data_IF_950726999901
#
_entry.id   IF_950726999901
#
_cell.length_a   1.000
_cell.length_b   1.000
_cell.length_c   1.000
_cell.angle_alpha   90.00
_cell.angle_beta   90.00
_cell.angle_gamma   90.00
#
_symmetry.space_group_name_H-M   'P 1'
#
loop_
_entity.id
_entity.type
_entity.pdbx_description
1 polymer ?
2 non-polymer ?
3 water ?
#
# COMPACT_ATOMS: atom_id res chain seq x y z
N UNK A 7 -14.97 -2.11 -1.02
CA UNK A 7 -14.77 -3.55 -1.24
C UNK A 7 -13.29 -3.75 -1.69
N UNK A 8 -12.40 -3.92 -0.72
CA UNK A 8 -10.97 -4.12 -0.94
C UNK A 8 -10.66 -5.56 -1.30
N UNK A 9 -9.42 -5.78 -1.74
CA UNK A 9 -8.98 -7.12 -2.09
C UNK A 9 -8.74 -7.92 -0.82
N UNK A 10 -8.30 -9.17 -1.03
CA UNK A 10 -8.01 -10.06 0.07
C UNK A 10 -9.23 -10.65 0.74
N UNK A 11 -10.41 -10.38 0.20
CA UNK A 11 -11.67 -10.87 0.76
C UNK A 11 -11.93 -12.34 0.39
N UNK A 12 -11.07 -13.25 0.85
CA UNK A 12 -11.25 -14.67 0.44
C UNK A 12 -12.47 -15.34 1.03
N UNK A 13 -12.80 -15.00 2.26
CA UNK A 13 -13.99 -15.61 2.89
C UNK A 13 -15.17 -15.17 2.05
N UNK A 14 -15.27 -13.88 1.72
CA UNK A 14 -16.40 -13.40 0.91
C UNK A 14 -16.42 -14.04 -0.48
N UNK A 15 -15.24 -14.14 -1.11
CA UNK A 15 -15.12 -14.76 -2.43
C UNK A 15 -15.57 -16.23 -2.42
N UNK A 16 -15.10 -16.97 -1.43
CA UNK A 16 -15.47 -18.36 -1.28
C UNK A 16 -16.99 -18.47 -1.05
N UNK A 17 -17.55 -17.55 -0.28
CA UNK A 17 -18.99 -17.58 -0.01
C UNK A 17 -19.79 -17.41 -1.28
N UNK A 18 -19.32 -16.53 -2.17
CA UNK A 18 -19.98 -16.33 -3.45
C UNK A 18 -20.04 -17.63 -4.26
N UNK A 19 -19.01 -18.47 -4.12
CA UNK A 19 -18.94 -19.74 -4.85
C UNK A 19 -19.58 -20.90 -4.10
N UNK A 20 -19.76 -20.71 -2.80
CA UNK A 20 -20.33 -21.78 -2.00
C UNK A 20 -19.29 -22.80 -1.57
N UNK A 21 -18.02 -22.37 -1.48
CA UNK A 21 -16.92 -23.25 -1.07
C UNK A 21 -16.12 -22.67 0.12
N UNK A 22 -15.17 -23.46 0.62
CA UNK A 22 -14.33 -23.02 1.72
C UNK A 22 -13.20 -22.11 1.18
N UNK A 23 -12.84 -21.04 1.90
CA UNK A 23 -11.78 -20.14 1.42
C UNK A 23 -10.42 -20.81 1.29
N UNK A 24 -10.26 -21.96 1.92
CA UNK A 24 -9.00 -22.68 1.83
C UNK A 24 -8.81 -23.26 0.43
N UNK A 25 -9.86 -23.18 -0.40
CA UNK A 25 -9.81 -23.71 -1.77
C UNK A 25 -9.50 -22.61 -2.78
N UNK A 26 -9.31 -21.38 -2.33
CA UNK A 26 -9.00 -20.31 -3.27
C UNK A 26 -7.53 -19.91 -3.22
N UNK A 27 -7.00 -19.49 -4.37
CA UNK A 27 -5.63 -19.01 -4.51
C UNK A 27 -5.86 -17.50 -4.70
N UNK A 28 -5.38 -16.72 -3.74
CA UNK A 28 -5.62 -15.29 -3.77
C UNK A 28 -4.53 -14.42 -4.34
N UNK A 29 -4.92 -13.68 -5.36
CA UNK A 29 -4.02 -12.77 -6.04
C UNK A 29 -4.61 -11.39 -5.91
N UNK A 30 -5.61 -11.24 -5.01
CA UNK A 30 -6.27 -9.92 -4.89
C UNK A 30 -5.71 -9.01 -3.77
N UNK A 31 -4.79 -9.55 -2.98
CA UNK A 31 -4.11 -8.79 -1.92
C UNK A 31 -2.64 -9.03 -2.28
N UNK A 32 -1.74 -8.15 -1.83
CA UNK A 32 -0.35 -8.23 -2.25
C UNK A 32 0.58 -8.42 -1.10
N UNK A 33 0.67 -9.67 -0.63
CA UNK A 33 1.50 -9.95 0.54
C UNK A 33 2.76 -10.71 0.17
N UNK A 34 3.89 -10.35 0.77
CA UNK A 34 5.18 -11.03 0.47
C UNK A 34 4.93 -12.54 0.51
N UNK A 35 5.20 -13.27 -0.60
CA UNK A 35 4.97 -14.72 -0.65
C UNK A 35 5.87 -15.55 0.26
N UNK A 36 6.94 -14.95 0.77
CA UNK A 36 7.83 -15.65 1.68
C UNK A 36 7.15 -15.92 3.00
N UNK A 37 6.04 -15.22 3.28
CA UNK A 37 5.39 -15.45 4.56
C UNK A 37 6.07 -14.60 5.63
N UNK A 38 5.64 -14.72 6.88
CA UNK A 38 6.25 -13.90 7.94
C UNK A 38 7.64 -14.44 8.22
N UNK A 39 8.58 -13.56 8.61
CA UNK A 39 9.94 -14.06 8.91
C UNK A 39 9.90 -15.11 10.02
N UNK A 40 10.77 -16.11 9.90
CA UNK A 40 10.81 -17.14 10.91
C UNK A 40 10.99 -16.62 12.36
N UNK A 41 11.86 -15.63 12.55
CA UNK A 41 12.12 -15.04 13.86
C UNK A 41 10.86 -14.42 14.45
N UNK A 42 10.05 -13.83 13.57
CA UNK A 42 8.80 -13.22 14.00
C UNK A 42 7.86 -14.30 14.56
N UNK A 43 7.67 -15.40 13.82
CA UNK A 43 6.78 -16.45 14.30
C UNK A 43 7.28 -17.04 15.63
N UNK A 44 8.58 -17.24 15.73
CA UNK A 44 9.15 -17.78 16.97
C UNK A 44 8.91 -16.84 18.16
N UNK A 45 9.16 -15.56 17.93
CA UNK A 45 8.97 -14.56 18.99
C UNK A 45 7.52 -14.48 19.44
N UNK A 46 6.59 -14.56 18.48
CA UNK A 46 5.16 -14.52 18.82
C UNK A 46 4.82 -15.73 19.67
N UNK A 47 5.30 -16.91 19.29
CA UNK A 47 4.96 -18.08 20.08
C UNK A 47 5.57 -18.04 21.48
N UNK A 48 6.82 -17.60 21.55
CA UNK A 48 7.52 -17.52 22.82
C UNK A 48 6.98 -16.48 23.78
N UNK A 49 6.38 -15.41 23.26
CA UNK A 49 5.87 -14.33 24.11
C UNK A 49 4.35 -14.12 24.08
N UNK A 50 3.62 -15.15 23.69
CA UNK A 50 2.19 -15.08 23.61
C UNK A 50 1.47 -14.63 24.88
N UNK A 51 2.02 -14.98 26.05
CA UNK A 51 1.38 -14.60 27.30
C UNK A 51 1.38 -13.09 27.51
N UNK A 52 2.08 -12.34 26.66
CA UNK A 52 2.08 -10.89 26.83
C UNK A 52 0.69 -10.33 26.56
N UNK A 53 -0.18 -11.11 25.95
CA UNK A 53 -1.51 -10.59 25.67
C UNK A 53 -2.40 -10.56 26.92
N UNK A 54 -1.90 -11.07 28.05
CA UNK A 54 -2.67 -11.04 29.30
C UNK A 54 -2.57 -9.66 29.98
N UNK A 55 -1.81 -8.76 29.37
CA UNK A 55 -1.66 -7.41 29.89
C UNK A 55 -1.94 -6.43 28.75
N UNK A 56 -2.32 -5.20 29.11
CA UNK A 56 -2.55 -4.19 28.07
C UNK A 56 -1.22 -3.88 27.35
N UNK A 57 -1.29 -3.41 26.10
CA UNK A 57 -0.05 -3.06 25.41
C UNK A 57 0.48 -1.80 26.13
N UNK A 58 1.76 -1.48 25.98
CA UNK A 58 2.31 -0.23 26.57
C UNK A 58 1.60 0.88 25.80
N UNK A 59 0.82 1.72 26.48
CA UNK A 59 0.11 2.76 25.75
C UNK A 59 1.01 3.69 24.90
N UNK A 60 2.27 3.85 25.33
CA UNK A 60 3.22 4.70 24.61
C UNK A 60 4.11 3.92 23.64
N UNK A 61 3.92 2.60 23.59
CA UNK A 61 4.70 1.70 22.73
C UNK A 61 6.18 2.09 22.68
N UNK A 62 6.80 2.16 23.85
CA UNK A 62 8.21 2.56 23.89
C UNK A 62 9.17 1.70 23.06
N UNK A 63 9.14 0.40 23.31
CA UNK A 63 10.04 -0.50 22.59
C UNK A 63 9.80 -0.47 21.08
N UNK A 64 8.52 -0.46 20.69
CA UNK A 64 8.20 -0.39 19.27
C UNK A 64 8.68 0.90 18.61
N UNK A 65 8.38 2.05 19.22
CA UNK A 65 8.79 3.30 18.62
C UNK A 65 10.30 3.40 18.62
N UNK A 66 10.95 2.89 19.66
CA UNK A 66 12.42 2.93 19.69
C UNK A 66 12.97 2.11 18.52
N UNK A 67 12.34 0.97 18.22
CA UNK A 67 12.80 0.09 17.14
C UNK A 67 12.61 0.75 15.78
N UNK A 68 11.49 1.44 15.62
CA UNK A 68 11.21 2.12 14.36
C UNK A 68 12.19 3.29 14.20
N UNK A 69 12.42 4.02 15.29
CA UNK A 69 13.36 5.15 15.26
C UNK A 69 14.79 4.72 14.93
N UNK A 70 15.24 3.61 15.52
CA UNK A 70 16.59 3.11 15.24
C UNK A 70 16.68 2.68 13.78
N UNK A 71 15.60 2.07 13.31
CA UNK A 71 15.55 1.61 11.93
C UNK A 71 15.74 2.74 10.94
N UNK A 72 15.03 3.86 11.14
CA UNK A 72 15.13 4.96 10.20
C UNK A 72 16.14 6.01 10.61
N UNK A 73 16.78 5.81 11.76
CA UNK A 73 17.71 6.81 12.30
C UNK A 73 17.11 8.23 12.41
N UNK A 74 15.95 8.31 13.05
CA UNK A 74 15.31 9.60 13.26
C UNK A 74 14.85 9.60 14.71
N UNK A 75 14.47 10.78 15.23
CA UNK A 75 14.01 10.91 16.62
C UNK A 75 12.74 10.08 16.80
N UNK A 76 12.65 9.35 17.90
CA UNK A 76 11.47 8.53 18.17
C UNK A 76 10.24 9.44 18.23
N UNK A 77 10.45 10.70 18.55
CA UNK A 77 9.32 11.63 18.62
C UNK A 77 8.63 11.92 17.29
N UNK A 78 9.26 11.51 16.19
CA UNK A 78 8.70 11.74 14.87
C UNK A 78 7.76 10.61 14.43
N UNK A 79 7.69 9.57 15.23
CA UNK A 79 6.93 8.38 14.87
C UNK A 79 5.70 8.01 15.71
N UNK A 80 4.65 7.58 15.03
CA UNK A 80 3.44 7.13 15.70
C UNK A 80 2.96 5.88 14.99
N UNK A 81 3.08 4.76 15.68
CA UNK A 81 2.63 3.46 15.14
C UNK A 81 1.07 3.39 15.19
N UNK A 82 0.51 2.64 14.24
CA UNK A 82 -0.93 2.51 14.15
C UNK A 82 -1.36 1.07 13.88
N UNK A 83 -2.64 0.79 14.11
CA UNK A 83 -3.27 -0.55 13.94
C UNK A 83 -3.42 -0.71 12.42
N UNK A 84 -2.28 -0.95 11.76
CA UNK A 84 -2.20 -1.04 10.32
C UNK A 84 -1.94 0.39 9.84
N UNK A 85 -1.34 0.55 8.66
CA UNK A 85 -1.16 1.91 8.08
C UNK A 85 -2.57 2.49 7.84
N UNK A 86 -3.57 1.60 7.68
CA UNK A 86 -4.95 2.09 7.54
C UNK A 86 -5.24 3.06 8.73
N UNK A 87 -4.88 2.68 9.96
CA UNK A 87 -5.16 3.61 11.05
C UNK A 87 -4.36 4.89 10.91
N UNK A 88 -3.12 4.78 10.47
CA UNK A 88 -2.30 5.97 10.29
C UNK A 88 -2.95 6.96 9.32
N UNK A 89 -3.62 6.44 8.30
CA UNK A 89 -4.29 7.31 7.29
C UNK A 89 -5.42 8.06 7.99
N UNK A 90 -6.20 7.32 8.80
CA UNK A 90 -7.30 8.00 9.50
C UNK A 90 -6.78 8.97 10.53
N UNK A 91 -5.66 8.64 11.17
CA UNK A 91 -5.05 9.52 12.17
C UNK A 91 -4.57 10.83 11.56
N UNK A 92 -3.90 10.76 10.41
CA UNK A 92 -3.41 11.98 9.82
C UNK A 92 -4.58 12.84 9.35
N UNK A 93 -5.62 12.20 8.80
CA UNK A 93 -6.75 12.98 8.34
C UNK A 93 -7.43 13.70 9.49
N UNK A 94 -7.65 12.96 10.56
CA UNK A 94 -8.34 13.53 11.69
C UNK A 94 -7.43 14.52 12.41
N UNK A 95 -6.14 14.23 12.50
CA UNK A 95 -5.23 15.14 13.19
C UNK A 95 -4.96 16.44 12.45
N UNK A 96 -5.00 16.39 11.13
CA UNK A 96 -4.79 17.59 10.33
C UNK A 96 -6.08 18.34 10.03
N UNK A 97 -7.20 17.63 10.10
CA UNK A 97 -8.54 18.21 9.83
C UNK A 97 -8.47 19.27 8.71
N UNK A 98 -8.09 18.84 7.51
CA UNK A 98 -7.99 19.78 6.38
C UNK A 98 -9.38 20.24 5.97
N UNK A 99 -9.48 21.50 5.55
CA UNK A 99 -10.74 22.06 5.05
C UNK A 99 -10.94 21.70 3.58
N UNK A 100 -9.83 21.67 2.85
CA UNK A 100 -9.80 21.32 1.43
C UNK A 100 -8.55 20.43 1.27
N UNK A 101 -8.72 19.33 0.55
CA UNK A 101 -7.63 18.39 0.33
C UNK A 101 -7.73 17.80 -1.07
N UNK A 102 -6.59 17.45 -1.64
CA UNK A 102 -6.58 16.85 -2.96
C UNK A 102 -6.07 15.43 -2.88
N UNK A 103 -6.72 14.52 -3.61
CA UNK A 103 -6.25 13.15 -3.69
C UNK A 103 -6.04 12.92 -5.18
N UNK A 104 -5.34 11.84 -5.51
CA UNK A 104 -5.03 11.50 -6.90
C UNK A 104 -5.75 10.20 -7.25
N UNK A 105 -6.55 10.23 -8.30
CA UNK A 105 -7.31 9.05 -8.70
C UNK A 105 -6.77 8.50 -10.02
N UNK A 106 -6.75 7.16 -10.16
CA UNK A 106 -7.20 6.19 -9.15
C UNK A 106 -6.20 6.08 -8.00
N UNK A 107 -6.71 5.81 -6.80
CA UNK A 107 -5.84 5.66 -5.63
C UNK A 107 -6.56 4.80 -4.61
N UNK A 108 -5.84 4.43 -3.55
CA UNK A 108 -6.36 3.62 -2.45
C UNK A 108 -7.60 4.32 -1.91
N UNK A 109 -8.70 3.58 -1.71
CA UNK A 109 -9.95 4.22 -1.26
C UNK A 109 -10.00 4.87 0.11
N UNK A 110 -9.15 4.44 1.03
CA UNK A 110 -9.27 4.99 2.38
C UNK A 110 -8.90 6.46 2.54
N UNK A 111 -8.06 7.01 1.66
CA UNK A 111 -7.77 8.46 1.85
C UNK A 111 -9.11 9.22 1.78
N UNK A 112 -9.86 8.95 0.72
CA UNK A 112 -11.15 9.59 0.57
C UNK A 112 -12.12 9.33 1.72
N UNK A 113 -12.15 8.09 2.22
CA UNK A 113 -13.07 7.79 3.32
C UNK A 113 -12.72 8.56 4.56
N UNK A 114 -11.42 8.58 4.85
CA UNK A 114 -10.90 9.27 6.02
C UNK A 114 -11.18 10.78 5.95
N UNK A 115 -10.98 11.35 4.78
CA UNK A 115 -11.18 12.80 4.65
C UNK A 115 -12.63 13.17 4.75
N UNK A 116 -13.49 12.35 4.13
CA UNK A 116 -14.93 12.57 4.13
C UNK A 116 -15.44 12.58 5.57
N UNK A 117 -15.01 11.59 6.33
CA UNK A 117 -15.44 11.50 7.71
C UNK A 117 -14.94 12.68 8.53
N UNK A 118 -13.80 13.24 8.16
CA UNK A 118 -13.26 14.38 8.90
C UNK A 118 -13.92 15.70 8.51
N UNK A 119 -14.80 15.67 7.50
CA UNK A 119 -15.50 16.87 7.06
C UNK A 119 -14.74 17.73 6.06
N UNK A 120 -13.89 17.14 5.23
CA UNK A 120 -13.09 17.91 4.27
C UNK A 120 -13.69 17.98 2.85
N UNK A 121 -13.46 19.10 2.14
CA UNK A 121 -13.90 19.26 0.74
C UNK A 121 -12.78 18.59 -0.07
N UNK A 122 -13.14 17.52 -0.76
CA UNK A 122 -12.16 16.74 -1.52
C UNK A 122 -12.10 17.11 -2.99
N UNK A 123 -10.89 17.39 -3.47
CA UNK A 123 -10.71 17.70 -4.88
C UNK A 123 -9.94 16.51 -5.42
N UNK A 124 -10.25 16.09 -6.65
CA UNK A 124 -9.53 14.95 -7.21
C UNK A 124 -8.65 15.33 -8.40
N UNK A 125 -7.39 14.90 -8.36
CA UNK A 125 -6.50 15.17 -9.50
C UNK A 125 -6.57 13.85 -10.26
N UNK A 126 -7.09 13.88 -11.48
CA UNK A 126 -7.25 12.64 -12.23
C UNK A 126 -6.07 12.23 -13.08
N UNK A 127 -5.57 11.02 -12.85
CA UNK A 127 -4.48 10.50 -13.70
C UNK A 127 -5.20 10.15 -15.00
N UNK A 128 -4.46 10.09 -16.10
CA UNK A 128 -5.07 9.83 -17.44
C UNK A 128 -4.60 8.57 -18.12
N UNK A 129 -5.55 7.82 -18.66
CA UNK A 129 -5.23 6.60 -19.36
C UNK A 129 -4.28 6.94 -20.52
N UNK A 130 -4.40 8.14 -21.08
CA UNK A 130 -3.52 8.54 -22.21
C UNK A 130 -2.07 8.76 -21.76
N UNK A 131 -1.87 8.92 -20.45
CA UNK A 131 -0.54 9.10 -19.87
C UNK A 131 -0.06 7.75 -19.32
N UNK A 132 -0.82 6.70 -19.59
CA UNK A 132 -0.49 5.38 -19.05
C UNK A 132 -0.60 5.40 -17.52
N UNK A 133 -1.44 6.31 -17.03
CA UNK A 133 -1.73 6.47 -15.58
C UNK A 133 -0.58 7.01 -14.76
N UNK A 134 0.41 7.58 -15.44
CA UNK A 134 1.56 8.18 -14.74
C UNK A 134 1.21 9.55 -14.15
N UNK A 135 1.75 9.87 -12.98
CA UNK A 135 1.55 11.18 -12.37
C UNK A 135 2.51 12.08 -13.14
N UNK A 136 2.03 13.24 -13.56
CA UNK A 136 2.84 14.18 -14.33
C UNK A 136 2.95 15.53 -13.67
N UNK A 137 3.82 16.39 -14.23
CA UNK A 137 4.00 17.72 -13.66
C UNK A 137 2.79 18.61 -13.88
N UNK A 138 1.79 18.13 -14.63
CA UNK A 138 0.56 18.88 -14.83
C UNK A 138 -0.10 19.13 -13.47
N UNK A 139 0.15 18.25 -12.51
CA UNK A 139 -0.48 18.48 -11.19
C UNK A 139 0.00 19.76 -10.49
N UNK A 140 1.23 20.19 -10.77
CA UNK A 140 1.75 21.37 -10.09
C UNK A 140 0.89 22.63 -10.23
N UNK A 141 0.38 22.89 -11.42
CA UNK A 141 -0.44 24.08 -11.66
C UNK A 141 -1.79 23.92 -10.97
N UNK A 142 -2.17 22.67 -10.67
CA UNK A 142 -3.43 22.41 -9.98
C UNK A 142 -3.32 22.64 -8.48
N UNK A 143 -2.09 22.76 -7.98
CA UNK A 143 -1.89 22.99 -6.55
C UNK A 143 -2.12 24.47 -6.27
N UNK A 144 -3.01 24.77 -5.33
CA UNK A 144 -3.32 26.16 -5.00
C UNK A 144 -3.22 26.47 -3.50
N UNK A 145 -2.97 27.74 -3.15
CA UNK A 145 -2.85 28.19 -1.76
C UNK A 145 -3.96 27.70 -0.87
N UNK A 146 -5.19 27.63 -1.39
CA UNK A 146 -6.31 27.21 -0.53
C UNK A 146 -6.31 25.72 -0.12
N UNK A 147 -5.42 24.91 -0.71
CA UNK A 147 -5.37 23.50 -0.32
C UNK A 147 -4.65 23.34 1.00
N UNK A 148 -5.16 22.46 1.86
CA UNK A 148 -4.51 22.19 3.13
C UNK A 148 -3.65 20.93 3.04
N UNK A 149 -4.11 19.97 2.25
CA UNK A 149 -3.38 18.68 2.15
C UNK A 149 -3.41 18.10 0.74
N UNK A 150 -2.39 17.29 0.43
CA UNK A 150 -2.30 16.61 -0.86
C UNK A 150 -1.84 15.21 -0.51
N UNK A 151 -2.59 14.19 -0.95
CA UNK A 151 -2.19 12.78 -0.72
C UNK A 151 -1.64 12.17 -2.00
N UNK A 152 -0.42 11.62 -1.95
CA UNK A 152 0.15 10.93 -3.13
C UNK A 152 0.53 9.55 -2.64
N UNK A 153 0.46 8.56 -3.53
CA UNK A 153 0.79 7.19 -3.14
C UNK A 153 2.02 6.83 -4.00
N UNK A 154 3.10 6.43 -3.34
CA UNK A 154 4.37 6.18 -4.00
C UNK A 154 5.01 4.86 -3.58
N UNK A 155 4.89 3.80 -4.43
CA UNK A 155 4.21 3.73 -5.73
C UNK A 155 2.69 3.68 -5.52
N UNK A 156 1.95 3.98 -6.58
CA UNK A 156 0.49 4.06 -6.49
C UNK A 156 -0.23 2.72 -6.52
N UNK A 157 -1.36 2.66 -5.80
CA UNK A 157 -2.28 1.50 -5.74
C UNK A 157 -3.39 2.08 -6.65
N UNK A 158 -3.80 1.36 -7.71
CA UNK A 158 -3.29 0.04 -8.12
C UNK A 158 -2.29 -0.07 -9.28
N UNK A 159 -1.81 1.05 -9.80
CA UNK A 159 -0.93 1.05 -10.95
C UNK A 159 0.48 0.55 -10.74
N UNK A 160 0.96 0.63 -9.50
CA UNK A 160 2.33 0.22 -9.18
C UNK A 160 3.38 1.18 -9.71
N UNK A 161 2.96 2.33 -10.23
CA UNK A 161 3.89 3.31 -10.78
C UNK A 161 4.46 4.20 -9.70
N UNK A 162 5.75 4.50 -9.83
CA UNK A 162 6.43 5.36 -8.85
C UNK A 162 6.80 6.69 -9.49
N UNK A 163 6.27 7.80 -8.97
CA UNK A 163 6.65 9.07 -9.60
C UNK A 163 8.16 9.32 -9.45
N UNK A 164 8.70 10.06 -10.43
CA UNK A 164 10.10 10.43 -10.48
C UNK A 164 10.47 11.28 -9.24
N UNK A 165 11.64 11.02 -8.65
CA UNK A 165 12.07 11.78 -7.49
C UNK A 165 12.00 13.28 -7.73
N UNK A 166 12.53 13.76 -8.87
CA UNK A 166 12.48 15.18 -9.17
C UNK A 166 11.07 15.74 -9.17
N UNK A 167 10.10 14.98 -9.67
CA UNK A 167 8.72 15.46 -9.67
C UNK A 167 8.22 15.48 -8.23
N UNK A 168 8.52 14.44 -7.46
CA UNK A 168 8.06 14.45 -6.07
C UNK A 168 8.69 15.65 -5.33
N UNK A 169 9.97 15.92 -5.62
CA UNK A 169 10.61 17.05 -4.98
C UNK A 169 9.96 18.37 -5.40
N UNK A 170 9.61 18.48 -6.67
CA UNK A 170 8.96 19.70 -7.15
C UNK A 170 7.61 19.89 -6.46
N UNK A 171 6.88 18.80 -6.28
CA UNK A 171 5.59 18.87 -5.61
C UNK A 171 5.78 19.26 -4.15
N UNK A 172 6.77 18.66 -3.51
CA UNK A 172 7.04 18.93 -2.12
C UNK A 172 7.41 20.40 -1.91
N UNK A 173 8.23 20.93 -2.81
CA UNK A 173 8.65 22.32 -2.71
C UNK A 173 7.50 23.29 -2.91
N UNK A 174 6.61 22.96 -3.85
CA UNK A 174 5.47 23.82 -4.13
C UNK A 174 4.56 23.78 -2.93
N UNK A 175 4.38 22.60 -2.37
CA UNK A 175 3.53 22.45 -1.18
C UNK A 175 4.10 23.29 -0.04
N UNK A 176 5.40 23.26 0.13
CA UNK A 176 6.02 24.04 1.20
C UNK A 176 5.70 25.51 1.01
N UNK A 177 5.76 25.99 -0.22
CA UNK A 177 5.50 27.41 -0.47
C UNK A 177 4.02 27.78 -0.39
N UNK A 178 3.13 26.83 -0.68
CA UNK A 178 1.69 27.11 -0.65
C UNK A 178 1.06 26.66 0.67
N UNK A 179 1.89 26.30 1.64
CA UNK A 179 1.38 25.87 2.95
C UNK A 179 0.44 24.68 2.80
N UNK A 180 0.88 23.69 2.03
CA UNK A 180 0.06 22.50 1.82
C UNK A 180 0.79 21.35 2.50
N UNK A 181 0.07 20.49 3.22
CA UNK A 181 0.72 19.34 3.84
C UNK A 181 0.76 18.24 2.78
N UNK A 182 1.91 17.58 2.66
CA UNK A 182 2.08 16.52 1.66
C UNK A 182 2.17 15.21 2.39
N UNK A 183 1.19 14.33 2.12
CA UNK A 183 1.15 13.03 2.76
C UNK A 183 1.57 12.01 1.69
N UNK A 184 2.67 11.31 1.92
CA UNK A 184 3.15 10.32 0.95
C UNK A 184 2.87 8.93 1.50
N UNK A 185 2.08 8.17 0.75
CA UNK A 185 1.77 6.83 1.20
C UNK A 185 2.83 5.89 0.61
N UNK A 186 3.79 5.51 1.45
CA UNK A 186 4.88 4.63 1.02
C UNK A 186 4.63 3.17 1.43
N UNK A 187 3.36 2.77 1.51
CA UNK A 187 2.99 1.42 1.88
C UNK A 187 3.76 0.32 1.14
N UNK A 188 4.06 0.55 -0.12
CA UNK A 188 4.75 -0.49 -0.89
C UNK A 188 6.18 -0.13 -1.27
N UNK A 189 6.73 0.92 -0.70
CA UNK A 189 8.06 1.35 -1.09
C UNK A 189 9.18 0.37 -0.77
N UNK A 190 8.98 -0.48 0.24
CA UNK A 190 10.08 -1.38 0.60
C UNK A 190 10.39 -2.39 -0.45
N UNK A 191 9.42 -2.68 -1.31
CA UNK A 191 9.60 -3.68 -2.36
C UNK A 191 10.48 -3.20 -3.51
N UNK A 192 10.58 -1.88 -3.68
CA UNK A 192 11.37 -1.32 -4.78
C UNK A 192 12.82 -1.20 -4.35
N UNK A 193 13.68 -2.03 -4.94
CA UNK A 193 15.11 -2.02 -4.61
C UNK A 193 15.76 -0.64 -4.61
N UNK A 194 16.44 -0.33 -3.52
CA UNK A 194 17.18 0.91 -3.32
C UNK A 194 16.38 2.22 -3.26
N UNK A 195 15.05 2.13 -3.21
CA UNK A 195 14.23 3.34 -3.11
C UNK A 195 14.14 3.72 -1.66
N UNK A 196 14.64 4.90 -1.28
CA UNK A 196 14.60 5.27 0.13
C UNK A 196 13.36 5.99 0.63
N UNK A 197 12.55 6.54 -0.27
CA UNK A 197 11.37 7.27 0.16
C UNK A 197 11.79 8.63 0.72
N UNK A 198 10.87 9.30 1.40
CA UNK A 198 11.17 10.62 1.95
C UNK A 198 11.51 10.72 3.43
N UNK A 199 11.54 9.60 4.17
CA UNK A 199 11.85 9.74 5.58
C UNK A 199 13.24 10.40 5.80
N UNK A 200 14.23 10.06 4.97
CA UNK A 200 15.57 10.66 5.11
C UNK A 200 15.56 12.18 4.86
N UNK A 201 14.45 12.72 4.34
CA UNK A 201 14.37 14.15 4.07
C UNK A 201 13.38 14.95 4.91
N UNK A 202 12.85 14.37 5.98
CA UNK A 202 11.86 15.08 6.80
C UNK A 202 12.37 16.18 7.72
N UNK A 203 13.64 16.07 8.11
CA UNK A 203 14.25 17.01 9.04
C UNK A 203 13.89 18.44 8.75
N UNK A 204 14.11 18.89 7.53
CA UNK A 204 13.81 20.29 7.22
C UNK A 204 12.50 20.49 6.43
N UNK A 205 11.62 19.51 6.52
CA UNK A 205 10.35 19.56 5.82
C UNK A 205 9.21 19.07 6.73
N UNK A 206 8.80 19.87 7.71
CA UNK A 206 7.72 19.50 8.63
C UNK A 206 6.34 19.46 7.98
N UNK A 207 6.25 19.81 6.71
CA UNK A 207 4.96 19.77 5.99
C UNK A 207 4.79 18.42 5.32
N UNK A 208 5.83 17.59 5.39
CA UNK A 208 5.75 16.29 4.75
C UNK A 208 5.44 15.20 5.77
N UNK A 209 4.46 14.35 5.43
CA UNK A 209 4.08 13.24 6.30
C UNK A 209 4.27 11.95 5.54
N UNK A 210 4.94 10.96 6.13
CA UNK A 210 5.13 9.70 5.42
C UNK A 210 4.41 8.57 6.16
N UNK A 211 3.64 7.79 5.39
CA UNK A 211 2.88 6.65 5.89
C UNK A 211 3.64 5.38 5.51
N UNK A 212 3.80 4.48 6.46
CA UNK A 212 4.49 3.23 6.21
C UNK A 212 3.67 2.05 6.68
N UNK A 213 3.89 0.89 6.07
CA UNK A 213 3.16 -0.28 6.50
C UNK A 213 4.12 -1.44 6.61
N UNK A 214 3.92 -2.29 7.59
CA UNK A 214 4.76 -3.49 7.68
C UNK A 214 3.97 -4.72 7.21
N UNK A 215 2.69 -4.57 6.89
CA UNK A 215 1.92 -5.77 6.59
C UNK A 215 2.21 -6.49 5.28
N UNK A 216 2.52 -5.77 4.22
CA UNK A 216 2.80 -6.45 2.96
C UNK A 216 4.23 -7.01 2.90
N UNK A 217 5.18 -6.16 3.26
CA UNK A 217 6.59 -6.53 3.18
C UNK A 217 7.01 -7.63 4.14
N UNK A 218 6.42 -7.67 5.32
CA UNK A 218 6.78 -8.69 6.31
C UNK A 218 5.66 -9.71 6.47
N UNK A 219 4.62 -9.63 5.64
CA UNK A 219 3.52 -10.58 5.68
C UNK A 219 2.79 -10.78 6.98
N UNK A 220 2.36 -9.69 7.60
CA UNK A 220 1.59 -9.76 8.84
C UNK A 220 0.32 -8.90 8.71
N UNK A 221 -0.37 -8.94 7.55
CA UNK A 221 -1.58 -8.12 7.39
C UNK A 221 -2.68 -8.49 8.39
N UNK A 222 -2.64 -9.72 8.90
CA UNK A 222 -3.64 -10.12 9.89
C UNK A 222 -3.34 -9.57 11.29
N UNK A 223 -2.10 -9.11 11.51
CA UNK A 223 -1.71 -8.60 12.83
C UNK A 223 -1.97 -7.11 12.92
N UNK A 224 -1.91 -6.44 11.77
CA UNK A 224 -2.16 -4.99 11.63
C UNK A 224 -1.05 -4.09 12.20
N UNK A 225 -0.18 -3.57 11.35
CA UNK A 225 0.83 -2.67 11.87
C UNK A 225 1.34 -1.75 10.78
N UNK A 226 1.25 -0.45 11.08
CA UNK A 226 1.79 0.56 10.17
C UNK A 226 2.26 1.71 11.06
N UNK A 227 2.72 2.80 10.44
CA UNK A 227 3.14 3.96 11.22
C UNK A 227 3.23 5.23 10.38
N UNK A 228 3.29 6.37 11.07
CA UNK A 228 3.35 7.66 10.43
C UNK A 228 4.61 8.37 10.92
N UNK A 229 5.27 9.10 10.03
CA UNK A 229 6.47 9.83 10.41
C UNK A 229 6.40 11.28 9.95
N UNK A 230 6.75 12.19 10.85
CA UNK A 230 6.73 13.61 10.54
C UNK A 230 7.63 14.34 11.56
N UNK A 231 8.29 15.43 11.15
CA UNK A 231 9.22 16.12 12.08
C UNK A 231 8.72 17.37 12.79
N UNK A 232 7.42 17.62 12.70
CA UNK A 232 6.83 18.79 13.37
C UNK A 232 6.48 18.31 14.78
N UNK A 233 7.23 18.81 15.76
CA UNK A 233 7.02 18.45 17.15
C UNK A 233 5.58 18.59 17.62
N UNK A 234 5.03 19.79 17.46
CA UNK A 234 3.67 20.08 17.88
C UNK A 234 2.60 19.25 17.18
N UNK A 235 2.73 19.10 15.87
CA UNK A 235 1.70 18.35 15.14
C UNK A 235 1.66 16.87 15.52
N UNK A 236 2.83 16.27 15.71
CA UNK A 236 2.90 14.85 16.09
C UNK A 236 2.35 14.70 17.50
N UNK A 237 2.60 15.70 18.35
CA UNK A 237 2.10 15.66 19.71
C UNK A 237 0.59 15.63 19.67
N UNK A 238 0.00 16.41 18.75
CA UNK A 238 -1.46 16.43 18.63
C UNK A 238 -1.99 15.07 18.16
N UNK A 239 -1.29 14.44 17.20
CA UNK A 239 -1.63 13.13 16.65
C UNK A 239 -1.64 12.09 17.79
N UNK A 240 -0.73 12.24 18.73
CA UNK A 240 -0.67 11.27 19.83
C UNK A 240 -1.91 11.34 20.71
N UNK A 241 -2.63 12.46 20.65
CA UNK A 241 -3.87 12.60 21.42
C UNK A 241 -5.07 12.16 20.58
N UNK A 242 -5.28 12.76 19.43
CA UNK A 242 -6.40 12.37 18.59
C UNK A 242 -6.43 10.85 18.37
N UNK A 243 -5.38 10.17 18.82
CA UNK A 243 -5.29 8.73 18.66
C UNK A 243 -6.00 7.97 19.79
N UNK A 244 -6.60 6.85 19.42
CA UNK A 244 -7.32 6.03 20.39
C UNK A 244 -6.30 5.24 21.20
N UNK A 245 -6.49 5.13 22.52
CA UNK A 245 -5.51 4.39 23.31
C UNK A 245 -5.46 2.88 23.03
N UNK A 246 -4.26 2.31 23.17
CA UNK A 246 -3.98 0.88 22.97
C UNK A 246 -4.40 0.34 21.64
N UNK A 247 -4.32 1.15 20.59
CA UNK A 247 -4.82 0.72 19.29
C UNK A 247 -3.98 -0.37 18.65
N UNK A 248 -2.69 -0.41 18.99
CA UNK A 248 -1.77 -1.41 18.42
C UNK A 248 -1.74 -2.61 19.35
N UNK A 249 -2.05 -3.81 18.86
CA UNK A 249 -2.07 -4.93 19.78
C UNK A 249 -0.64 -5.36 20.17
N UNK A 250 -0.52 -6.02 21.32
CA UNK A 250 0.79 -6.37 21.87
C UNK A 250 1.63 -7.24 20.94
N UNK A 251 0.97 -8.12 20.20
CA UNK A 251 1.70 -9.00 19.28
C UNK A 251 2.17 -8.26 18.05
N UNK A 252 1.39 -7.31 17.56
CA UNK A 252 1.83 -6.52 16.42
C UNK A 252 3.09 -5.73 16.82
N UNK A 253 3.07 -5.16 18.01
CA UNK A 253 4.23 -4.36 18.43
C UNK A 253 5.49 -5.21 18.50
N UNK A 254 5.34 -6.41 19.06
CA UNK A 254 6.44 -7.37 19.21
C UNK A 254 6.95 -7.78 17.84
N UNK A 255 6.02 -8.17 16.97
CA UNK A 255 6.34 -8.59 15.61
C UNK A 255 7.08 -7.49 14.87
N UNK A 256 6.64 -6.24 15.02
CA UNK A 256 7.31 -5.17 14.31
C UNK A 256 8.77 -5.04 14.72
N UNK A 257 9.02 -5.11 16.02
CA UNK A 257 10.37 -4.96 16.56
C UNK A 257 11.26 -6.08 16.03
N UNK A 258 10.76 -7.30 16.11
CA UNK A 258 11.52 -8.45 15.66
C UNK A 258 11.77 -8.39 14.15
N UNK A 259 10.73 -8.06 13.39
CA UNK A 259 10.87 -8.02 11.96
C UNK A 259 11.99 -7.13 11.49
N UNK A 260 12.12 -5.97 12.12
CA UNK A 260 13.15 -5.00 11.73
C UNK A 260 14.57 -5.46 12.01
N UNK A 261 14.68 -6.56 12.75
CA UNK A 261 15.99 -7.10 13.12
C UNK A 261 16.48 -8.16 12.14
N UNK A 262 15.62 -8.58 11.23
CA UNK A 262 16.03 -9.58 10.24
C UNK A 262 16.85 -8.91 9.14
N UNK A 263 18.18 -9.00 9.25
CA UNK A 263 19.06 -8.34 8.29
C UNK A 263 19.16 -8.98 6.89
N UNK A 264 18.49 -10.11 6.67
CA UNK A 264 18.53 -10.76 5.35
C UNK A 264 17.22 -10.61 4.59
N UNK A 265 16.18 -10.19 5.31
CA UNK A 265 14.86 -10.10 4.71
C UNK A 265 14.79 -9.21 3.49
N UNK A 266 15.37 -8.02 3.60
CA UNK A 266 15.32 -7.08 2.49
C UNK A 266 15.95 -7.62 1.20
N UNK A 267 17.19 -8.10 1.28
CA UNK A 267 17.86 -8.63 0.10
C UNK A 267 17.11 -9.82 -0.47
N UNK A 268 16.63 -10.71 0.38
CA UNK A 268 15.88 -11.86 -0.09
C UNK A 268 14.61 -11.47 -0.88
N UNK A 269 13.87 -10.48 -0.36
CA UNK A 269 12.66 -10.01 -1.03
C UNK A 269 12.98 -9.32 -2.36
N UNK A 270 13.99 -8.46 -2.36
CA UNK A 270 14.37 -7.77 -3.58
C UNK A 270 14.80 -8.80 -4.66
N UNK A 271 15.59 -9.79 -4.25
CA UNK A 271 16.06 -10.82 -5.18
C UNK A 271 14.89 -11.55 -5.84
N UNK A 272 13.92 -11.93 -5.02
CA UNK A 272 12.73 -12.61 -5.54
C UNK A 272 12.04 -11.67 -6.55
N UNK A 273 11.88 -10.41 -6.20
CA UNK A 273 11.18 -9.53 -7.13
C UNK A 273 11.94 -9.38 -8.46
N UNK A 274 13.25 -9.24 -8.35
CA UNK A 274 14.08 -9.11 -9.52
C UNK A 274 14.07 -10.37 -10.38
N UNK A 275 13.91 -11.53 -9.75
CA UNK A 275 13.94 -12.78 -10.50
C UNK A 275 12.55 -13.26 -10.92
N UNK A 276 11.79 -13.85 -10.00
CA UNK A 276 10.43 -14.32 -10.33
C UNK A 276 9.51 -13.18 -10.76
N UNK A 277 9.59 -12.05 -10.07
CA UNK A 277 8.77 -10.90 -10.41
C UNK A 277 9.00 -10.47 -11.85
N UNK A 278 10.25 -10.47 -12.29
CA UNK A 278 10.54 -10.08 -13.64
C UNK A 278 10.07 -11.18 -14.59
N UNK A 279 10.23 -12.44 -14.19
CA UNK A 279 9.81 -13.57 -15.04
C UNK A 279 8.28 -13.59 -15.20
N UNK A 280 7.58 -13.28 -14.10
CA UNK A 280 6.10 -13.23 -14.12
C UNK A 280 5.61 -12.09 -15.01
N UNK A 281 6.23 -10.93 -14.86
CA UNK A 281 5.85 -9.79 -15.66
C UNK A 281 6.04 -10.09 -17.15
N UNK A 282 7.17 -10.68 -17.51
CA UNK A 282 7.38 -11.00 -18.93
C UNK A 282 6.32 -11.96 -19.47
N UNK A 283 5.97 -12.98 -18.69
CA UNK A 283 4.97 -13.97 -19.11
C UNK A 283 3.61 -13.32 -19.29
N UNK A 284 3.24 -12.39 -18.40
CA UNK A 284 1.95 -11.71 -18.54
C UNK A 284 1.94 -10.91 -19.83
N UNK A 285 3.06 -10.30 -20.14
CA UNK A 285 3.14 -9.48 -21.35
C UNK A 285 3.10 -10.29 -22.64
N UNK A 286 3.29 -11.60 -22.54
CA UNK A 286 3.25 -12.45 -23.73
C UNK A 286 1.80 -12.87 -24.05
N UNK A 287 0.87 -12.61 -23.13
CA UNK A 287 -0.53 -12.97 -23.32
C UNK A 287 -1.23 -12.00 -24.28
N UNK A 288 -2.12 -12.53 -25.14
CA UNK A 288 -2.83 -11.65 -26.09
C UNK A 288 -4.01 -10.98 -25.39
N UNK A 289 -4.54 -9.94 -26.03
CA UNK A 289 -5.71 -9.21 -25.53
C UNK A 289 -5.55 -8.74 -24.08
N UNK A 290 -4.36 -8.30 -23.73
CA UNK A 290 -4.11 -7.85 -22.36
C UNK A 290 -3.05 -6.78 -22.33
N UNK A 291 -3.29 -5.72 -21.57
CA UNK A 291 -2.30 -4.67 -21.44
C UNK A 291 -1.81 -4.82 -19.99
N UNK A 292 -0.50 -4.79 -19.79
CA UNK A 292 0.08 -4.94 -18.46
C UNK A 292 0.91 -3.71 -18.13
N UNK A 293 0.59 -3.03 -17.04
CA UNK A 293 1.31 -1.82 -16.72
C UNK A 293 2.59 -2.17 -15.99
N UNK A 294 3.64 -1.36 -16.15
CA UNK A 294 4.96 -1.56 -15.52
C UNK A 294 5.09 -1.22 -14.03
N UNK A 295 4.41 -2.02 -13.21
CA UNK A 295 4.43 -1.83 -11.77
C UNK A 295 5.81 -2.13 -11.22
N UNK A 296 6.24 -1.33 -10.22
CA UNK A 296 7.55 -1.46 -9.59
C UNK A 296 7.56 -2.26 -8.31
N UNK A 297 6.40 -2.64 -7.77
CA UNK A 297 6.41 -3.44 -6.54
C UNK A 297 5.84 -4.84 -6.80
N UNK A 298 5.23 -5.43 -5.77
CA UNK A 298 4.70 -6.80 -5.89
C UNK A 298 3.25 -6.95 -6.37
N UNK A 299 2.89 -6.18 -7.40
CA UNK A 299 1.57 -6.30 -8.01
C UNK A 299 1.59 -5.64 -9.38
N UNK A 300 0.63 -6.02 -10.23
CA UNK A 300 0.58 -5.41 -11.57
C UNK A 300 -0.86 -5.14 -11.96
N UNK A 301 -1.05 -4.00 -12.57
CA UNK A 301 -2.36 -3.59 -13.05
C UNK A 301 -2.51 -4.14 -14.47
N UNK A 302 -3.66 -4.74 -14.75
CA UNK A 302 -3.94 -5.35 -16.05
C UNK A 302 -5.16 -4.72 -16.68
N UNK A 303 -5.15 -4.59 -18.01
CA UNK A 303 -6.33 -4.08 -18.69
C UNK A 303 -6.74 -5.16 -19.70
N UNK A 304 -7.91 -5.73 -19.49
CA UNK A 304 -8.41 -6.78 -20.37
C UNK A 304 -8.99 -6.13 -21.61
N UNK A 305 -8.44 -6.51 -22.77
CA UNK A 305 -8.85 -5.96 -24.05
C UNK A 305 -10.10 -6.62 -24.65
N UNK A 306 -10.69 -7.55 -23.90
CA UNK A 306 -11.93 -8.22 -24.30
C UNK A 306 -13.07 -7.75 -23.41
N UNK A 307 -13.82 -6.75 -23.85
CA UNK A 307 -14.94 -6.18 -23.09
C UNK A 307 -15.93 -7.24 -22.56
N UNK A 308 -16.43 -8.08 -23.47
CA UNK A 308 -17.40 -9.13 -23.13
C UNK A 308 -16.77 -10.27 -22.31
N UNK A 309 -16.07 -9.91 -21.24
CA UNK A 309 -15.42 -10.91 -20.40
C UNK A 309 -15.06 -10.37 -19.02
N UNK A 310 -15.83 -10.74 -17.99
CA UNK A 310 -15.51 -10.32 -16.64
C UNK A 310 -14.38 -11.23 -16.17
N UNK A 311 -13.15 -10.75 -16.27
CA UNK A 311 -11.97 -11.54 -15.87
C UNK A 311 -12.02 -12.07 -14.45
N UNK A 312 -12.50 -11.23 -13.52
CA UNK A 312 -12.57 -11.65 -12.13
C UNK A 312 -13.57 -12.78 -11.95
N UNK A 313 -14.78 -12.61 -12.52
CA UNK A 313 -15.80 -13.64 -12.42
C UNK A 313 -15.27 -14.91 -13.06
N UNK A 314 -14.68 -14.78 -14.26
CA UNK A 314 -14.12 -15.94 -14.95
C UNK A 314 -13.00 -16.64 -14.20
N UNK A 315 -12.12 -15.88 -13.54
CA UNK A 315 -11.05 -16.55 -12.81
C UNK A 315 -11.62 -17.12 -11.49
N UNK A 316 -12.61 -16.46 -10.91
CA UNK A 316 -13.18 -16.96 -9.66
C UNK A 316 -13.77 -18.35 -9.89
N UNK A 317 -14.39 -18.59 -11.04
CA UNK A 317 -14.93 -19.94 -11.29
C UNK A 317 -13.77 -20.94 -11.37
N UNK A 318 -12.58 -20.45 -11.70
CA UNK A 318 -11.38 -21.31 -11.74
C UNK A 318 -10.69 -21.33 -10.36
N UNK A 319 -11.39 -20.80 -9.35
CA UNK A 319 -10.90 -20.75 -7.98
C UNK A 319 -9.65 -19.90 -7.75
N UNK A 320 -9.51 -18.82 -8.55
CA UNK A 320 -8.39 -17.87 -8.41
C UNK A 320 -9.06 -16.52 -8.28
N UNK A 321 -8.76 -15.84 -7.18
CA UNK A 321 -9.32 -14.53 -6.88
C UNK A 321 -8.40 -13.41 -7.29
N UNK A 322 -8.90 -12.47 -8.10
CA UNK A 322 -8.08 -11.32 -8.47
C UNK A 322 -8.86 -10.08 -8.08
N UNK A 323 -8.16 -8.96 -8.11
CA UNK A 323 -8.79 -7.70 -7.76
C UNK A 323 -9.41 -7.05 -9.00
N UNK A 324 -10.70 -6.68 -8.88
CA UNK A 324 -11.39 -5.95 -9.94
C UNK A 324 -11.20 -4.50 -9.55
N UNK A 325 -10.73 -3.68 -10.50
CA UNK A 325 -10.50 -2.27 -10.21
C UNK A 325 -11.64 -1.36 -10.65
N UNK A 326 -12.76 -1.95 -11.05
CA UNK A 326 -13.90 -1.14 -11.46
C UNK A 326 -14.36 -0.15 -10.38
N UNK A 327 -14.15 -0.48 -9.12
CA UNK A 327 -14.57 0.42 -8.03
C UNK A 327 -13.59 1.55 -7.68
N UNK A 328 -12.51 1.67 -8.47
CA UNK A 328 -11.59 2.77 -8.28
C UNK A 328 -12.08 3.91 -9.20
N UNK A 329 -12.21 5.10 -8.66
CA UNK A 329 -12.64 6.24 -9.48
C UNK A 329 -11.59 6.45 -10.59
N UNK A 330 -12.04 6.49 -11.83
CA UNK A 330 -11.12 6.69 -12.94
C UNK A 330 -10.87 5.42 -13.74
N UNK A 331 -11.09 4.25 -13.14
CA UNK A 331 -10.88 2.98 -13.85
C UNK A 331 -12.24 2.34 -14.10
N UNK A 332 -12.34 1.57 -15.18
CA UNK A 332 -13.60 0.91 -15.53
C UNK A 332 -13.48 -0.61 -15.44
N UNK A 333 -14.52 -1.31 -15.88
CA UNK A 333 -14.56 -2.78 -15.78
C UNK A 333 -13.49 -3.60 -16.49
N UNK A 334 -12.68 -2.95 -17.32
CA UNK A 334 -11.60 -3.65 -18.02
C UNK A 334 -10.37 -3.85 -17.14
N UNK A 335 -10.32 -3.11 -16.03
CA UNK A 335 -9.13 -3.13 -15.17
C UNK A 335 -9.19 -4.08 -13.98
N UNK A 336 -8.07 -4.79 -13.77
CA UNK A 336 -7.90 -5.76 -12.71
C UNK A 336 -6.49 -5.63 -12.14
N UNK A 337 -6.26 -6.17 -10.95
CA UNK A 337 -4.90 -6.13 -10.40
C UNK A 337 -4.58 -7.51 -9.88
N UNK A 338 -3.34 -7.95 -10.10
CA UNK A 338 -2.87 -9.22 -9.56
C UNK A 338 -1.58 -9.04 -8.77
N UNK A 339 -1.45 -9.82 -7.70
CA UNK A 339 -0.26 -9.80 -6.88
C UNK A 339 0.81 -10.54 -7.65
N UNK A 340 2.05 -10.40 -7.16
CA UNK A 340 3.16 -11.18 -7.68
C UNK A 340 3.44 -12.11 -6.49
N UNK A 341 3.34 -13.43 -6.72
CA UNK A 341 3.55 -14.38 -5.66
C UNK A 341 4.69 -15.33 -6.00
N UNK A 342 4.64 -16.56 -5.47
CA UNK A 342 5.69 -17.56 -5.72
C UNK A 342 5.58 -18.02 -7.15
N UNK A 343 6.64 -18.62 -7.69
CA UNK A 343 6.60 -19.09 -9.06
C UNK A 343 5.47 -20.07 -9.35
N UNK A 344 5.27 -21.04 -8.48
CA UNK A 344 4.22 -22.04 -8.68
C UNK A 344 2.83 -21.42 -8.78
N UNK A 345 2.53 -20.53 -7.83
CA UNK A 345 1.24 -19.84 -7.82
C UNK A 345 1.13 -18.92 -9.04
N UNK A 346 2.22 -18.25 -9.40
CA UNK A 346 2.16 -17.37 -10.56
C UNK A 346 1.84 -18.18 -11.83
N UNK A 347 2.36 -19.40 -11.87
CA UNK A 347 2.10 -20.25 -13.02
C UNK A 347 0.63 -20.66 -13.11
N UNK A 348 0.00 -20.90 -11.96
CA UNK A 348 -1.41 -21.25 -11.96
C UNK A 348 -2.21 -20.06 -12.46
N UNK A 349 -1.81 -18.85 -12.04
CA UNK A 349 -2.53 -17.68 -12.50
C UNK A 349 -2.37 -17.54 -14.01
N UNK A 350 -1.15 -17.68 -14.50
CA UNK A 350 -0.90 -17.54 -15.93
C UNK A 350 -1.73 -18.52 -16.76
N UNK A 351 -1.77 -19.77 -16.33
CA UNK A 351 -2.50 -20.80 -17.06
C UNK A 351 -3.98 -20.49 -17.15
N UNK A 352 -4.52 -19.92 -16.06
CA UNK A 352 -5.91 -19.57 -16.02
C UNK A 352 -6.17 -18.46 -17.00
N UNK A 353 -5.29 -17.44 -16.99
CA UNK A 353 -5.42 -16.31 -17.91
C UNK A 353 -5.40 -16.77 -19.38
N UNK A 354 -4.50 -17.69 -19.72
CA UNK A 354 -4.43 -18.21 -21.08
C UNK A 354 -5.75 -18.82 -21.55
N UNK A 355 -6.44 -19.54 -20.66
CA UNK A 355 -7.70 -20.17 -21.02
C UNK A 355 -8.76 -19.19 -21.40
N UNK A 356 -8.60 -17.96 -20.92
CA UNK A 356 -9.55 -16.90 -21.18
C UNK A 356 -9.02 -15.93 -22.24
N UNK A 357 -7.74 -16.01 -22.57
CA UNK A 357 -7.23 -15.04 -23.53
C UNK A 357 -6.71 -15.59 -24.86
N UNK A 358 -6.11 -16.78 -24.84
CA UNK A 358 -5.56 -17.40 -26.06
C UNK A 358 -6.64 -18.03 -26.97
N UNK A 359 -6.38 -18.07 -28.28
CA UNK A 359 -7.36 -18.64 -29.20
C UNK A 359 -8.59 -17.79 -29.48
N UNK A 360 -8.52 -16.52 -29.12
CA UNK A 360 -9.64 -15.62 -29.35
C UNK A 360 -9.28 -14.52 -30.37
N UNK A 361 -10.18 -14.30 -31.33
CA UNK A 361 -9.95 -13.27 -32.35
C UNK A 361 -10.19 -11.88 -31.77
N UNK A 362 -9.55 -10.86 -32.34
CA UNK A 362 -9.71 -9.48 -31.86
C UNK A 362 -11.18 -9.03 -31.84
#
# INVERSE_FOLDING_TARGET
>A
MALFNTAHGGNIREPATVLGISPDQLLDFSANINPLGMPVSVKRALIDNLDCIERYPDADYFHLHQALARHHQVPASWILAGNGETESIFTVASGLKPRRAMIVTPGFAEYGRALAQSGCEIRRWSLREADGWQLTDAILEALTPDLDCLFLCTPNNPTGLLPERPLLQAIADRCKSLNINLILDEAFIDFIPHETGFIPALKDNPHIWVLRSLTKFYAIPGLRLGYLVNSDDAAMARMRRQQMPWSVNALAALAGEVALQDSAWQQATWHWLREEGARFYQALCQLPLLTVYPGRANYLLLRCEREDIDLQRRLLTQRILIRSCANYPGLDSRYYRVAIRSAAQNERLLAALRNVLTGIAPAD
#
